data_IF_055199329755
#
_entry.id   IF_055199329755
#
_cell.length_a   1.000
_cell.length_b   1.000
_cell.length_c   1.000
_cell.angle_alpha   90.00
_cell.angle_beta   90.00
_cell.angle_gamma   90.00
#
_symmetry.space_group_name_H-M   'P 1'
#
loop_
_entity.id
_entity.type
_entity.pdbx_description
1 polymer ?
#
# COMPACT_ATOMS: atom_id res chain seq x y z
N UNK A 1 -29.48 -13.01 68.31
CA UNK A 1 -28.24 -13.50 67.16
C UNK A 1 -28.92 -12.97 66.01
N UNK A 2 -28.30 -12.09 65.26
CA UNK A 2 -29.13 -11.54 64.02
C UNK A 2 -28.17 -11.08 63.46
N UNK A 3 -27.62 -11.61 62.56
CA UNK A 3 -26.54 -11.94 61.10
C UNK A 3 -26.33 -10.40 60.66
N UNK A 4 -25.06 -9.83 60.63
CA UNK A 4 -25.36 -8.66 59.64
C UNK A 4 -24.57 -9.01 58.19
N UNK A 5 -25.71 -8.53 57.23
CA UNK A 5 -25.16 -9.51 55.66
C UNK A 5 -24.34 -8.27 55.46
N UNK A 6 -23.17 -8.32 55.30
CA UNK A 6 -22.08 -7.50 54.60
C UNK A 6 -22.30 -7.77 53.28
N UNK A 7 -22.89 -7.18 52.12
CA UNK A 7 -22.34 -6.95 50.89
C UNK A 7 -20.77 -7.14 50.15
N UNK A 8 -20.65 -7.80 49.99
CA UNK A 8 -19.18 -7.55 49.11
C UNK A 8 -19.05 -7.48 47.67
N UNK A 9 -18.91 -6.10 47.40
CA UNK A 9 -18.75 -5.91 46.18
C UNK A 9 -17.10 -5.76 45.58
N UNK A 10 -17.21 -7.16 44.65
CA UNK A 10 -15.90 -7.26 44.22
C UNK A 10 -15.91 -6.79 42.65
N UNK A 11 -15.67 -5.99 43.28
CA UNK A 11 -14.83 -4.92 41.42
C UNK A 11 -14.28 -5.29 40.61
N UNK A 12 -14.32 -5.72 39.70
CA UNK A 12 -13.20 -6.51 38.86
C UNK A 12 -12.68 -4.99 38.45
N UNK A 13 -11.28 -4.47 38.10
CA UNK A 13 -10.77 -3.99 37.42
C UNK A 13 -9.86 -4.30 35.84
N UNK A 14 -10.75 -3.99 35.32
CA UNK A 14 -10.55 -5.02 33.60
C UNK A 14 -8.83 -3.90 33.59
N UNK A 15 -7.86 -4.39 33.21
CA UNK A 15 -6.33 -3.68 32.99
C UNK A 15 -6.44 -3.44 31.53
N UNK A 16 -6.91 -2.52 30.59
CA UNK A 16 -7.32 -2.49 29.36
C UNK A 16 -5.18 -2.39 29.10
N UNK A 17 -4.77 -3.24 28.70
CA UNK A 17 -3.11 -2.84 27.81
C UNK A 17 -3.21 -2.48 26.55
N UNK A 18 -3.42 -1.25 26.43
CA UNK A 18 -3.68 -0.47 25.18
C UNK A 18 -1.88 -0.68 24.57
N UNK A 19 -1.92 -1.48 23.33
CA UNK A 19 -0.62 -1.59 22.62
C UNK A 19 -1.12 -0.47 21.88
N UNK A 20 0.13 1.06 22.10
CA UNK A 20 0.33 1.66 21.13
C UNK A 20 1.04 1.13 19.65
N UNK A 21 0.14 1.09 18.93
CA UNK A 21 0.49 1.17 17.32
C UNK A 21 1.55 2.02 16.80
N UNK A 22 2.79 1.90 16.57
CA UNK A 22 4.03 2.35 16.09
C UNK A 22 3.46 2.66 14.24
N UNK A 23 3.36 3.88 14.06
CA UNK A 23 2.83 4.09 12.70
C UNK A 23 4.21 3.53 11.61
N UNK A 24 3.65 3.13 10.79
CA UNK A 24 4.82 2.34 9.65
C UNK A 24 5.59 4.08 8.60
N UNK A 25 6.76 3.73 9.16
CA UNK A 25 7.32 4.69 7.92
C UNK A 25 6.81 4.92 6.39
N UNK A 26 6.78 6.05 6.11
CA UNK A 26 6.19 6.52 4.69
C UNK A 26 6.63 5.42 3.85
N UNK A 27 6.43 4.91 2.73
CA UNK A 27 7.13 4.18 1.50
C UNK A 27 8.03 4.63 1.01
N UNK A 28 9.44 4.43 0.66
CA UNK A 28 10.29 4.74 -0.06
C UNK A 28 9.81 5.00 -1.51
N UNK A 29 9.30 6.00 -2.71
CA UNK A 29 8.86 5.41 -3.93
C UNK A 29 9.78 6.88 -5.00
N UNK A 30 9.75 6.30 -6.12
CA UNK A 30 11.29 6.45 -7.07
C UNK A 30 10.26 6.21 -8.77
N UNK A 31 10.31 7.45 -9.59
CA UNK A 31 10.37 6.90 -10.60
C UNK A 31 11.67 7.30 -11.36
N UNK A 32 12.17 6.37 -11.74
CA UNK A 32 13.24 6.54 -12.80
C UNK A 32 13.62 6.48 -14.65
N UNK A 33 14.03 7.00 -15.34
CA UNK A 33 13.86 6.68 -16.52
C UNK A 33 15.41 5.93 -16.94
N UNK A 34 15.00 4.74 -17.35
CA UNK A 34 16.00 3.67 -17.69
C UNK A 34 16.75 4.03 -19.00
N UNK A 35 15.55 4.59 -19.67
CA UNK A 35 16.38 5.21 -21.23
C UNK A 35 14.99 5.19 -22.45
N UNK A 36 14.98 6.13 -23.47
CA UNK A 36 13.93 6.61 -23.80
C UNK A 36 12.92 6.47 -23.40
N UNK A 37 11.51 5.85 -23.35
CA UNK A 37 10.40 6.38 -23.23
C UNK A 37 10.19 5.22 -22.27
N UNK A 38 11.39 4.45 -21.28
CA UNK A 38 11.13 2.95 -20.27
C UNK A 38 11.42 3.53 -18.84
N UNK A 39 10.51 2.95 -18.16
CA UNK A 39 10.50 3.95 -16.99
C UNK A 39 10.55 2.74 -15.83
N UNK A 40 11.11 2.96 -14.44
CA UNK A 40 11.06 1.96 -13.30
C UNK A 40 10.57 2.79 -12.46
N UNK A 41 9.32 2.20 -11.75
CA UNK A 41 8.29 2.67 -10.32
C UNK A 41 9.12 1.70 -9.31
N UNK A 42 9.31 2.46 -8.38
CA UNK A 42 9.82 1.58 -7.09
C UNK A 42 9.23 2.33 -5.90
N UNK A 43 8.42 0.86 -5.22
CA UNK A 43 8.07 0.93 -4.18
C UNK A 43 8.75 0.09 -2.73
N UNK A 44 9.64 0.58 -2.15
CA UNK A 44 10.83 0.01 -1.42
C UNK A 44 11.38 -1.25 -2.10
N UNK A 45 11.07 -2.43 -1.83
CA UNK A 45 12.30 -3.51 -2.64
C UNK A 45 11.31 -4.22 -3.31
N UNK A 46 10.11 -3.41 -3.87
CA UNK A 46 9.62 -4.04 -5.56
C UNK A 46 9.47 -3.14 -6.58
N UNK A 47 9.34 -3.64 -7.62
CA UNK A 47 9.92 -2.36 -8.24
C UNK A 47 8.67 -3.20 -9.51
N UNK A 48 8.54 -1.64 -10.34
CA UNK A 48 7.64 -2.04 -11.82
C UNK A 48 8.19 -1.36 -12.91
N UNK A 49 7.70 -1.77 -13.92
CA UNK A 49 8.67 -0.76 -15.46
C UNK A 49 6.78 -0.67 -16.08
N UNK A 50 7.37 0.84 -16.45
CA UNK A 50 6.28 1.10 -17.51
C UNK A 50 6.83 1.62 -18.35
N UNK A 51 5.97 1.22 -19.75
CA UNK A 51 6.20 1.93 -21.04
C UNK A 51 5.54 2.80 -21.57
N UNK A 52 5.69 4.06 -21.75
CA UNK A 52 5.03 5.22 -22.52
C UNK A 52 5.26 5.07 -23.97
N UNK A 53 4.09 5.19 -24.95
CA UNK A 53 3.91 5.07 -26.41
C UNK A 53 2.36 6.77 -26.49
N UNK A 54 2.34 6.74 -27.59
CA UNK A 54 1.95 7.69 -28.34
C UNK A 54 -0.13 7.05 -27.97
N UNK A 55 -0.38 5.96 -28.15
CA UNK A 55 -1.29 5.24 -27.75
C UNK A 55 -1.87 5.23 -26.37
N UNK A 56 -0.91 5.22 -25.55
CA UNK A 56 -0.95 5.24 -23.96
C UNK A 56 -0.01 4.38 -23.53
N UNK A 57 -0.03 3.83 -22.06
CA UNK A 57 0.79 3.47 -21.44
C UNK A 57 0.78 1.98 -21.06
N UNK A 58 1.81 0.97 -21.09
CA UNK A 58 2.23 -0.37 -21.06
C UNK A 58 2.66 0.08 -19.24
N UNK A 59 2.37 -0.72 -18.70
CA UNK A 59 2.68 -1.07 -17.31
C UNK A 59 2.55 -2.30 -16.58
N UNK A 60 3.63 -2.38 -15.57
CA UNK A 60 3.68 -4.47 -14.87
C UNK A 60 2.90 -3.95 -13.87
N UNK A 61 3.29 -5.25 -12.78
CA UNK A 61 2.23 -5.44 -11.59
C UNK A 61 2.19 -4.01 -11.09
N UNK A 62 1.48 -4.18 -10.46
CA UNK A 62 0.55 -2.70 -9.45
C UNK A 62 1.02 -2.62 -8.25
N UNK A 63 1.25 -3.89 -7.41
CA UNK A 63 1.83 -3.79 -6.02
C UNK A 63 1.38 -3.29 -5.20
N UNK A 64 0.28 -3.82 -5.08
CA UNK A 64 -0.83 -3.48 -4.03
C UNK A 64 -2.13 -2.42 -4.37
N UNK A 65 -2.78 -1.89 -3.70
CA UNK A 65 -3.69 -0.78 -4.16
C UNK A 65 -3.10 0.83 -3.63
N UNK A 66 -2.25 0.48 -2.38
CA UNK A 66 -2.02 1.81 -2.26
C UNK A 66 -0.68 2.80 -3.28
N UNK A 67 -0.03 1.51 -3.89
CA UNK A 67 1.13 2.08 -5.02
C UNK A 67 0.91 1.95 -6.53
N UNK A 68 -0.68 1.27 -6.69
CA UNK A 68 -1.36 1.25 -7.36
C UNK A 68 -1.87 2.71 -7.51
N UNK A 69 -2.50 3.18 -6.47
CA UNK A 69 -3.00 4.13 -6.57
C UNK A 69 -1.67 5.54 -7.22
N UNK A 70 -0.93 5.71 -5.93
CA UNK A 70 -0.06 6.97 -6.52
C UNK A 70 0.71 6.35 -7.76
N UNK A 71 0.84 5.39 -8.33
CA UNK A 71 1.59 5.28 -9.32
C UNK A 71 0.67 5.51 -10.73
N UNK A 72 -0.63 5.20 -10.36
CA UNK A 72 -1.66 5.99 -11.73
C UNK A 72 -1.56 7.47 -11.47
N UNK A 73 -1.57 7.61 -10.56
CA UNK A 73 -1.70 9.27 -10.61
C UNK A 73 -0.24 10.21 -11.22
N UNK A 74 0.78 9.61 -11.07
CA UNK A 74 2.38 10.26 -11.17
C UNK A 74 2.23 10.26 -13.10
N UNK A 75 1.96 9.12 -13.92
CA UNK A 75 2.13 9.17 -14.98
C UNK A 75 1.05 9.99 -16.03
N UNK A 76 0.09 9.87 -15.92
CA UNK A 76 -1.09 11.17 -15.75
C UNK A 76 -0.65 12.35 -15.46
N UNK A 77 0.07 12.58 -14.64
CA UNK A 77 0.53 14.10 -14.48
C UNK A 77 1.41 14.62 -15.00
N UNK A 78 2.54 13.23 -15.55
CA UNK A 78 3.84 13.40 -16.65
C UNK A 78 3.50 13.55 -18.21
N UNK A 79 2.63 12.30 -18.85
CA UNK A 79 2.82 12.12 -20.00
C UNK A 79 1.13 12.98 -20.34
N UNK A 80 0.39 12.66 -20.08
CA UNK A 80 -1.20 12.81 -20.16
C UNK A 80 -1.70 11.59 -21.12
N UNK A 81 -1.31 10.91 -21.58
CA UNK A 81 -2.10 9.42 -21.84
C UNK A 81 -2.56 7.92 -20.92
N UNK A 82 -3.42 7.43 -21.34
CA UNK A 82 -4.16 6.59 -20.32
C UNK A 82 -3.02 5.27 -20.35
N UNK A 83 -3.25 4.95 -19.21
CA UNK A 83 -2.64 3.66 -19.25
C UNK A 83 -3.63 2.30 -19.79
N UNK A 84 -3.28 1.78 -20.91
CA UNK A 84 -3.95 1.14 -21.41
C UNK A 84 -3.89 -0.60 -21.15
N UNK A 85 -2.96 -1.07 -20.85
CA UNK A 85 -2.17 -2.47 -20.51
C UNK A 85 -1.73 -2.21 -18.94
N UNK A 86 -2.13 -3.40 -18.20
CA UNK A 86 -1.35 -3.86 -17.00
C UNK A 86 -1.38 -5.49 -16.83
N UNK A 87 0.36 -5.45 -17.13
CA UNK A 87 1.03 -6.86 -17.22
C UNK A 87 1.22 -7.75 -16.11
N UNK A 88 1.07 -8.33 -15.69
CA UNK A 88 1.01 -8.84 -14.07
C UNK A 88 2.12 -10.03 -14.62
N UNK A 89 3.55 -9.95 -14.19
CA UNK A 89 4.31 -11.01 -13.84
C UNK A 89 4.09 -12.70 -13.40
N UNK A 90 3.81 -12.64 -12.65
CA UNK A 90 3.20 -13.56 -11.43
C UNK A 90 2.00 -13.38 -10.31
N UNK A 91 1.90 -14.13 -9.91
CA UNK A 91 0.45 -14.06 -9.09
C UNK A 91 0.48 -13.64 -7.50
N UNK A 92 1.61 -13.61 -7.07
CA UNK A 92 1.97 -13.29 -5.47
C UNK A 92 1.51 -11.71 -5.44
N UNK A 93 0.77 -11.89 -4.44
CA UNK A 93 0.41 -10.57 -3.77
C UNK A 93 1.11 -9.25 -3.51
N UNK A 94 2.24 -9.28 -3.47
CA UNK A 94 3.67 -8.57 -3.82
C UNK A 94 3.34 -7.77 -5.10
N UNK A 95 2.85 -8.35 -6.13
CA UNK A 95 2.92 -8.12 -7.53
C UNK A 95 1.96 -7.68 -7.87
N UNK A 96 0.52 -8.63 -7.94
CA UNK A 96 -0.31 -8.75 -8.96
C UNK A 96 -1.80 -8.19 -8.05
N UNK A 97 -1.68 -7.72 -6.99
CA UNK A 97 -2.51 -6.81 -6.04
C UNK A 97 -2.67 -5.42 -6.77
N UNK A 98 -3.95 -4.94 -6.44
CA UNK A 98 -3.87 -3.27 -7.08
C UNK A 98 -4.66 -2.85 -7.92
#
# INVERSE_FOLDING_TARGET
MNIRLTAFVMGSVALVSGTTALAQDEPFREIVNITGDLYRATNNAHHNVFLVTEEGIILTDPIGTDFATWLRAEPDARFGVPVRYVLHSHYHDDHASG
#
